data_IF_545535593308
#
_entry.id   IF_545535593308
#
_cell.length_a   1.000
_cell.length_b   1.000
_cell.length_c   1.000
_cell.angle_alpha   90.00
_cell.angle_beta   90.00
_cell.angle_gamma   90.00
#
_symmetry.space_group_name_H-M   'P 1'
#
loop_
_entity.id
_entity.type
_entity.pdbx_description
1 polymer ?
#
# COMPACT_ATOMS: atom_id res chain seq x y z
N UNK A 1 -24.15 11.52 -0.35
CA UNK A 1 -23.18 11.18 0.57
C UNK A 1 -22.07 10.08 -0.08
N UNK A 2 -21.08 10.82 0.35
CA UNK A 2 -19.50 10.05 -0.51
C UNK A 2 -19.61 8.30 0.24
N UNK A 3 -19.99 7.47 -0.34
CA UNK A 3 -19.66 6.02 -0.01
C UNK A 3 -17.82 5.88 -0.19
N UNK A 4 -17.55 5.39 0.89
CA UNK A 4 -16.19 5.14 1.50
C UNK A 4 -15.81 3.87 1.19
N UNK A 5 -15.10 2.89 1.06
CA UNK A 5 -14.23 1.60 0.60
C UNK A 5 -13.50 1.09 1.11
N UNK A 6 -13.29 0.76 2.43
CA UNK A 6 -12.04 0.03 3.25
C UNK A 6 -11.46 -1.19 2.39
N UNK A 7 -10.18 -0.74 2.17
CA UNK A 7 -9.61 -1.81 1.22
C UNK A 7 -8.43 -2.54 2.25
N UNK A 8 -8.32 -3.77 2.61
CA UNK A 8 -7.50 -4.52 3.50
C UNK A 8 -6.71 -5.76 2.58
N UNK A 9 -5.67 -6.27 3.12
CA UNK A 9 -4.97 -7.46 2.41
C UNK A 9 -5.89 -8.85 3.22
N UNK A 10 -5.84 -8.58 4.30
CA UNK A 10 -6.02 -9.74 5.22
C UNK A 10 -7.38 -9.30 6.02
N UNK A 11 -8.31 -10.38 6.08
CA UNK A 11 -9.43 -9.85 7.65
C UNK A 11 -8.39 -10.20 8.87
N UNK A 12 -7.40 -10.65 8.96
CA UNK A 12 -6.42 -10.27 10.19
C UNK A 12 -6.26 -9.07 10.71
N UNK A 13 -6.04 -8.46 10.15
CA UNK A 13 -5.48 -7.02 9.55
C UNK A 13 -6.26 -5.86 10.38
N UNK A 14 -7.74 -6.38 9.86
CA UNK A 14 -9.10 -5.82 9.81
C UNK A 14 -10.51 -6.64 10.70
N UNK A 15 -10.66 -7.37 11.70
CA UNK A 15 -11.83 -8.38 11.25
C UNK A 15 -13.12 -8.01 10.94
N UNK A 16 -14.06 -8.84 10.93
CA UNK A 16 -15.44 -8.46 9.80
C UNK A 16 -16.81 -7.77 11.42
N UNK A 17 -15.80 -8.26 12.34
CA UNK A 17 -17.06 -7.78 13.44
C UNK A 17 -16.56 -6.10 14.18
N UNK A 18 -15.63 -5.62 14.07
CA UNK A 18 -15.03 -4.50 14.30
C UNK A 18 -16.45 -3.44 13.55
N UNK A 19 -16.96 -2.67 14.22
CA UNK A 19 -17.68 -1.60 14.11
C UNK A 19 -17.47 -1.27 12.28
N UNK A 20 -18.80 -1.25 11.66
CA UNK A 20 -18.43 -0.62 10.37
C UNK A 20 -19.67 1.07 10.10
N UNK A 21 -18.79 1.49 10.24
CA UNK A 21 -19.34 3.15 9.95
C UNK A 21 -19.30 3.62 8.54
N UNK A 22 -20.76 3.29 8.13
CA UNK A 22 -21.00 3.60 6.57
C UNK A 22 -19.36 3.37 5.44
N UNK A 23 -18.74 2.45 5.49
CA UNK A 23 -18.28 2.23 4.52
C UNK A 23 -18.24 0.03 4.51
N UNK A 24 -18.04 -0.07 3.12
CA UNK A 24 -17.49 -1.15 2.44
C UNK A 24 -16.47 -1.85 3.15
N UNK A 25 -15.87 -3.17 3.02
CA UNK A 25 -14.95 -3.63 3.44
C UNK A 25 -14.38 -4.50 1.79
N UNK A 26 -13.59 -4.62 1.53
CA UNK A 26 -13.04 -5.20 0.29
C UNK A 26 -11.55 -6.30 1.06
N UNK A 27 -11.01 -7.49 0.56
CA UNK A 27 -10.23 -8.34 1.13
C UNK A 27 -9.42 -8.82 0.38
N UNK A 28 -8.56 -8.22 -0.41
CA UNK A 28 -7.66 -8.27 -1.57
C UNK A 28 -6.39 -9.63 -1.53
N UNK A 29 -6.37 -10.38 -0.32
CA UNK A 29 -5.47 -10.77 -0.47
C UNK A 29 -3.80 -10.06 -0.58
N UNK A 30 -2.69 -10.72 0.15
CA UNK A 30 -1.26 -10.48 0.10
C UNK A 30 -0.78 -9.98 -1.46
N UNK A 31 -0.33 -9.15 -1.72
CA UNK A 31 0.89 -9.01 -2.62
C UNK A 31 -0.20 -7.99 -3.70
N UNK A 32 0.63 -7.67 -4.42
CA UNK A 32 0.23 -6.15 -5.87
C UNK A 32 -0.52 -6.58 -6.91
N UNK A 33 -0.27 -8.47 -7.27
CA UNK A 33 -1.46 -8.47 -8.00
C UNK A 33 -2.69 -9.18 -7.76
N UNK A 34 -3.16 -9.79 -6.50
CA UNK A 34 -4.13 -9.79 -5.97
C UNK A 34 -5.06 -8.66 -5.35
N UNK A 35 -4.09 -7.45 -5.01
CA UNK A 35 -4.75 -6.39 -4.55
C UNK A 35 -4.93 -5.47 -5.88
N UNK A 36 -4.69 -5.85 -7.22
CA UNK A 36 -4.62 -4.99 -8.57
C UNK A 36 -6.27 -5.58 -8.79
N UNK A 37 -6.24 -6.78 -8.98
CA UNK A 37 -7.10 -7.95 -9.73
C UNK A 37 -8.28 -7.36 -8.80
N UNK A 38 -8.47 -7.77 -7.62
CA UNK A 38 -9.38 -7.43 -6.17
C UNK A 38 -10.20 -6.13 -6.38
N UNK A 39 -9.13 -5.17 -6.12
CA UNK A 39 -9.98 -3.76 -6.08
C UNK A 39 -9.98 -3.18 -7.52
N UNK A 40 -9.87 -3.82 -8.73
CA UNK A 40 -10.29 -3.81 -9.87
C UNK A 40 -11.76 -3.72 -10.33
N UNK A 41 -11.98 -5.28 -9.85
CA UNK A 41 -13.13 -5.64 -10.36
C UNK A 41 -14.00 -5.24 -9.33
N UNK A 42 -13.86 -5.02 -7.99
CA UNK A 42 -14.90 -4.66 -6.80
C UNK A 42 -15.68 -3.00 -7.81
N UNK A 43 -14.38 -2.08 -8.17
CA UNK A 43 -14.53 -1.04 -8.84
C UNK A 43 -15.18 -1.06 -10.41
N UNK A 44 -14.83 -1.90 -11.06
CA UNK A 44 -15.55 -2.45 -12.01
C UNK A 44 -17.34 -2.55 -12.34
N UNK A 45 -17.37 -3.49 -11.21
CA UNK A 45 -18.40 -3.75 -10.72
C UNK A 45 -19.42 -2.82 -9.72
N UNK A 46 -18.94 -1.64 -9.28
CA UNK A 46 -19.55 -0.79 -8.55
C UNK A 46 -20.64 -0.53 -8.65
N UNK A 47 -22.19 -0.58 -8.10
CA UNK A 47 -23.58 -0.50 -8.36
C UNK A 47 -23.93 1.02 -8.11
N UNK A 48 -23.73 1.89 -7.41
CA UNK A 48 -23.74 3.17 -6.88
C UNK A 48 -23.21 3.92 -8.02
N UNK A 49 -24.62 5.16 -8.41
CA UNK A 49 -23.89 6.29 -9.76
C UNK A 49 -22.30 6.73 -9.94
N UNK A 50 -21.68 6.80 -8.38
CA UNK A 50 -20.60 7.61 -8.28
C UNK A 50 -19.41 6.40 -7.54
N UNK A 51 -18.68 6.03 -8.00
CA UNK A 51 -17.49 5.27 -7.18
C UNK A 51 -17.05 6.02 -5.84
N UNK A 52 -16.32 4.84 -5.09
CA UNK A 52 -16.34 5.21 -3.43
C UNK A 52 -14.99 5.97 -3.42
N UNK A 53 -14.82 6.99 -2.55
CA UNK A 53 -13.20 6.87 -1.91
C UNK A 53 -12.80 6.26 -1.67
N UNK A 54 -11.59 5.42 -2.10
CA UNK A 54 -11.16 4.35 -1.46
C UNK A 54 -9.84 4.36 -0.46
N UNK A 55 -10.00 3.62 0.97
CA UNK A 55 -9.16 3.91 2.34
C UNK A 55 -8.37 2.89 2.06
N UNK A 56 -7.34 2.58 1.84
CA UNK A 56 -6.47 1.67 2.42
C UNK A 56 -5.79 1.19 3.91
N UNK A 57 -6.07 0.37 4.30
CA UNK A 57 -5.66 0.22 6.08
C UNK A 57 -4.94 -1.13 5.97
N UNK A 58 -3.96 -1.39 6.68
CA UNK A 58 -3.07 -2.48 6.63
C UNK A 58 -1.57 -2.28 7.42
N UNK A 59 -1.14 -3.05 7.20
CA UNK A 59 0.68 -3.46 8.20
C UNK A 59 1.32 -3.30 7.63
N UNK A 60 2.76 -2.84 7.93
CA UNK A 60 3.98 -2.20 7.22
C UNK A 60 4.79 -2.21 8.15
N UNK A 61 6.25 -2.48 7.63
CA UNK A 61 7.65 -2.74 8.34
C UNK A 61 8.24 -1.27 8.49
N UNK A 62 8.73 -0.70 9.80
CA UNK A 62 9.36 0.14 9.61
C UNK A 62 11.07 0.20 8.95
N UNK A 63 11.32 1.03 8.20
CA UNK A 63 12.83 1.23 7.57
C UNK A 63 13.51 2.16 8.68
N UNK A 64 14.46 1.57 9.65
CA UNK A 64 15.37 1.93 10.43
C UNK A 64 14.87 2.28 11.65
N UNK A 65 13.89 2.66 12.24
CA UNK A 65 13.23 2.33 13.18
C UNK A 65 12.61 4.16 13.33
N UNK A 66 12.18 4.61 12.27
CA UNK A 66 11.56 5.82 12.39
C UNK A 66 10.18 6.26 12.73
N UNK A 67 9.77 5.01 12.62
CA UNK A 67 7.90 5.36 12.90
C UNK A 67 7.48 4.27 13.42
N UNK A 68 6.21 4.43 14.59
CA UNK A 68 5.71 3.45 15.50
C UNK A 68 4.02 3.67 15.13
N UNK A 69 3.49 2.92 15.67
CA UNK A 69 1.83 3.17 15.26
C UNK A 69 1.54 3.75 13.80
N UNK A 70 0.16 3.86 13.89
CA UNK A 70 -0.61 4.54 12.90
C UNK A 70 0.11 5.57 12.13
N UNK A 71 0.34 5.48 10.38
CA UNK A 71 1.09 6.39 9.53
C UNK A 71 0.04 6.45 8.46
N UNK A 72 -0.10 8.15 8.10
CA UNK A 72 -0.51 7.77 6.98
C UNK A 72 0.40 8.14 5.90
N UNK A 73 0.28 7.89 4.69
CA UNK A 73 1.11 7.54 3.58
C UNK A 73 1.19 8.17 2.90
N UNK A 74 2.13 9.66 2.02
CA UNK A 74 1.91 10.48 1.68
C UNK A 74 2.71 9.46 0.14
N UNK A 75 3.76 9.33 -0.16
CA UNK A 75 4.35 8.53 -1.31
C UNK A 75 4.51 7.08 -1.41
N UNK A 76 4.15 6.79 -2.66
CA UNK A 76 4.28 5.49 -2.78
C UNK A 76 4.90 5.36 -4.45
N UNK A 77 6.02 4.15 -3.87
CA UNK A 77 7.13 3.84 -4.73
C UNK A 77 7.09 1.79 -5.08
N UNK A 78 7.39 1.21 -6.27
CA UNK A 78 7.60 -0.03 -6.05
C UNK A 78 9.07 -0.09 -6.43
N UNK A 79 9.55 -0.44 -5.02
CA UNK A 79 10.49 -1.21 -4.17
C UNK A 79 11.84 -2.24 -5.08
N UNK A 80 10.23 -2.95 -5.45
CA UNK A 80 10.78 -4.41 -6.50
C UNK A 80 10.61 -4.49 -7.52
N UNK A 81 10.50 -2.98 -8.02
CA UNK A 81 10.81 -3.08 -9.89
C UNK A 81 11.93 -2.42 -9.84
N UNK A 82 12.74 -3.92 -10.55
CA UNK A 82 14.17 -3.61 -10.34
C UNK A 82 14.40 -3.63 -12.15
N UNK A 83 14.83 -3.41 -13.17
CA UNK A 83 14.94 -3.01 -14.61
C UNK A 83 16.76 -3.03 -15.31
N UNK A 84 17.09 -2.04 -14.12
CA UNK A 84 17.89 -1.37 -15.26
C UNK A 84 18.82 -2.25 -15.78
N UNK A 85 19.68 -1.54 -17.12
CA UNK A 85 19.59 -0.68 -16.85
C UNK A 85 18.55 0.45 -17.77
N UNK A 86 17.61 -0.45 -18.28
CA UNK A 86 16.13 0.01 -18.75
C UNK A 86 15.95 1.26 -17.91
N UNK A 87 15.55 1.15 -17.19
CA UNK A 87 14.99 2.64 -15.68
C UNK A 87 15.90 2.18 -14.93
N UNK A 88 16.08 3.41 -13.52
CA UNK A 88 16.04 3.33 -12.28
C UNK A 88 15.30 2.68 -11.64
N UNK A 89 15.67 1.49 -10.16
CA UNK A 89 14.88 0.89 -9.85
C UNK A 89 14.04 1.62 -9.17
N UNK A 90 12.46 1.00 -9.06
CA UNK A 90 11.06 1.71 -8.46
C UNK A 90 10.40 2.23 -9.72
N UNK A 91 10.89 2.36 -11.23
CA UNK A 91 10.90 2.95 -11.83
C UNK A 91 10.09 1.81 -13.59
N UNK A 92 8.71 2.15 -13.73
CA UNK A 92 8.47 1.34 -14.71
C UNK A 92 9.19 1.27 -16.05
N UNK A 93 9.77 0.80 -16.37
CA UNK A 93 10.33 1.12 -18.27
C UNK A 93 9.01 0.94 -18.78
N UNK A 94 9.52 2.19 -19.82
CA UNK A 94 8.39 2.08 -21.04
C UNK A 94 6.79 2.64 -20.71
N UNK A 95 6.93 2.57 -19.45
CA UNK A 95 5.87 3.63 -19.31
C UNK A 95 5.45 4.85 -18.66
N UNK A 96 5.31 5.79 -19.86
CA UNK A 96 5.17 7.34 -19.86
C UNK A 96 4.20 7.97 -19.07
N UNK A 97 3.44 7.13 -18.15
CA UNK A 97 2.43 7.62 -17.25
C UNK A 97 3.25 8.48 -16.39
N UNK A 98 2.74 9.93 -15.48
CA UNK A 98 2.86 10.33 -14.25
C UNK A 98 3.19 9.15 -12.99
N UNK A 99 2.75 8.12 -12.88
CA UNK A 99 2.66 7.26 -11.77
C UNK A 99 3.86 6.04 -12.11
N UNK A 100 4.74 5.98 -13.24
CA UNK A 100 5.96 5.07 -13.27
C UNK A 100 6.89 4.93 -12.68
N UNK A 101 7.11 6.43 -11.89
CA UNK A 101 7.94 6.03 -10.67
C UNK A 101 7.79 6.03 -9.57
N UNK A 102 6.49 7.05 -8.68
CA UNK A 102 5.76 7.24 -8.16
C UNK A 102 4.83 7.70 -8.01
N UNK A 103 4.05 7.67 -6.39
CA UNK A 103 2.24 8.08 -6.72
C UNK A 103 2.26 9.06 -5.13
N UNK A 104 2.32 10.02 -5.83
CA UNK A 104 1.95 11.50 -4.71
C UNK A 104 0.01 11.16 -3.65
N UNK A 105 0.23 10.94 -2.89
CA UNK A 105 -0.91 11.11 -1.72
C UNK A 105 -1.88 12.34 -1.37
N UNK A 106 -0.64 13.33 -1.23
CA UNK A 106 -0.96 14.16 -0.54
C UNK A 106 -1.43 14.82 0.43
N UNK A 107 -0.98 13.69 1.37
CA UNK A 107 -1.59 13.85 3.07
C UNK A 107 -1.11 14.71 3.54
N UNK A 108 0.59 15.18 2.70
CA UNK A 108 1.35 16.25 3.95
C UNK A 108 2.06 15.60 4.68
N UNK A 109 2.23 14.35 4.96
CA UNK A 109 2.75 13.24 5.99
C UNK A 109 4.39 13.65 5.91
N UNK A 110 5.08 13.69 4.37
CA UNK A 110 6.32 12.91 3.88
C UNK A 110 6.53 11.01 4.39
N UNK A 111 5.91 11.15 4.41
CA UNK A 111 5.85 9.25 4.39
C UNK A 111 6.00 8.16 3.45
N UNK A 112 7.06 7.76 3.27
CA UNK A 112 7.40 7.34 2.10
C UNK A 112 7.24 5.63 2.23
N UNK A 113 5.92 5.20 1.48
CA UNK A 113 5.86 4.20 1.48
C UNK A 113 6.41 2.98 -0.04
N UNK A 114 7.57 1.85 0.52
CA UNK A 114 8.10 0.98 -0.47
C UNK A 114 7.34 -0.10 -0.53
N UNK A 115 6.18 -0.19 -1.82
CA UNK A 115 5.50 -1.82 -1.92
C UNK A 115 6.14 -2.95 -2.26
N UNK A 116 6.19 -3.98 -2.36
CA UNK A 116 7.09 -4.84 -3.02
C UNK A 116 6.27 -6.19 -2.37
N UNK A 117 6.55 -7.29 -3.46
CA UNK A 117 6.01 -8.84 -3.26
C UNK A 117 7.04 -9.46 -2.68
N UNK A 118 7.57 -9.21 -1.25
CA UNK A 118 8.37 -9.94 -0.33
C UNK A 118 8.39 -8.94 0.93
N UNK A 119 8.55 -9.88 2.30
CA UNK A 119 9.42 -9.59 2.86
C UNK A 119 10.58 -8.50 3.32
N UNK A 120 10.83 -7.61 3.61
CA UNK A 120 12.21 -7.43 3.89
C UNK A 120 12.61 -7.10 4.88
N UNK A 121 13.76 -8.26 4.75
CA UNK A 121 14.65 -9.14 5.82
C UNK A 121 15.90 -8.55 6.25
N UNK A 122 16.37 -7.82 5.14
CA UNK A 122 17.97 -7.15 5.52
C UNK A 122 17.73 -5.39 4.59
N UNK A 123 18.98 -5.34 5.58
CA UNK A 123 19.21 -3.53 5.19
C UNK A 123 19.40 -3.17 3.54
N UNK A 124 19.02 -2.32 3.08
CA UNK A 124 19.02 -2.23 2.16
C UNK A 124 19.18 -0.81 1.50
N UNK A 125 20.26 -0.66 1.33
CA UNK A 125 21.01 1.03 0.89
C UNK A 125 20.15 1.91 0.09
N UNK A 126 19.23 0.87 -0.98
CA UNK A 126 18.62 2.06 -2.03
C UNK A 126 17.25 2.32 -1.21
N UNK A 127 17.07 2.19 -0.08
CA UNK A 127 15.88 2.85 1.00
C UNK A 127 15.88 3.99 1.80
N UNK A 128 17.32 4.37 1.58
CA UNK A 128 17.95 5.78 1.79
C UNK A 128 17.96 6.47 0.48
N UNK A 129 18.83 5.74 0.11
CA UNK A 129 18.51 6.73 -1.44
C UNK A 129 17.21 6.76 -1.89
N UNK A 130 16.24 6.39 -2.27
CA UNK A 130 14.84 6.67 -2.34
C UNK A 130 14.15 6.88 -1.33
N UNK A 131 14.59 7.66 -0.65
CA UNK A 131 13.79 8.10 0.94
C UNK A 131 12.55 7.10 1.06
N UNK A 132 12.50 5.85 1.31
CA UNK A 132 11.78 4.72 1.84
C UNK A 132 11.76 4.74 3.36
N UNK A 133 10.75 5.07 4.65
CA UNK A 133 10.12 5.22 5.81
C UNK A 133 9.75 3.94 6.10
N UNK A 134 8.33 3.53 5.10
CA UNK A 134 8.09 1.86 5.46
C UNK A 134 8.20 1.18 4.06
N UNK A 135 7.66 0.03 4.75
CA UNK A 135 7.23 -1.16 3.38
C UNK A 135 6.03 -1.71 3.33
N UNK A 136 5.67 -2.28 2.53
CA UNK A 136 4.24 -2.83 2.73
C UNK A 136 4.26 -3.99 1.30
N UNK A 137 3.30 -4.69 1.00
CA UNK A 137 3.16 -5.77 0.02
C UNK A 137 2.03 -5.23 -0.90
N UNK A 138 1.39 -3.91 -0.93
CA UNK A 138 0.02 -3.60 -1.78
C UNK A 138 -0.21 -2.32 -2.14
N UNK A 139 -0.24 -1.27 -1.42
CA UNK A 139 -0.17 -0.04 -1.47
C UNK A 139 -0.07 0.66 -2.83
N UNK A 140 1.22 0.65 -3.22
CA UNK A 140 1.35 1.16 -4.56
C UNK A 140 0.52 0.55 -5.91
N UNK A 141 0.31 -0.47 -5.61
CA UNK A 141 -0.88 -1.40 -6.38
C UNK A 141 -2.72 -0.70 -6.49
N UNK A 142 -2.81 -0.77 -5.09
CA UNK A 142 -3.77 0.10 -5.02
C UNK A 142 -4.27 1.27 -5.51
N UNK A 143 -3.20 1.90 -5.18
CA UNK A 143 -3.24 3.55 -5.82
C UNK A 143 -3.35 3.79 -6.77
N UNK A 144 -2.31 2.95 -7.96
CA UNK A 144 -2.26 2.80 -9.66
C UNK A 144 -3.76 2.55 -10.04
N UNK A 145 -4.54 1.59 -9.72
CA UNK A 145 -5.72 1.68 -9.94
C UNK A 145 -6.59 2.28 -9.71
N UNK A 146 -6.86 3.10 -8.50
CA UNK A 146 -7.50 4.50 -8.11
C UNK A 146 -7.15 5.35 -8.86
N UNK A 147 -5.97 5.83 -9.43
CA UNK A 147 -5.76 6.95 -10.25
C UNK A 147 -5.92 6.43 -11.59
N UNK A 148 -6.30 5.14 -12.23
CA UNK A 148 -7.00 4.33 -13.33
C UNK A 148 -8.27 4.83 -13.46
N UNK A 149 -8.91 4.81 -12.20
CA UNK A 149 -10.28 4.56 -12.20
C UNK A 149 -10.60 6.13 -11.54
N UNK A 150 -9.75 7.32 -11.61
CA UNK A 150 -9.97 8.79 -11.06
C UNK A 150 -10.51 8.64 -9.88
N UNK A 151 -10.64 7.98 -8.54
CA UNK A 151 -11.36 8.06 -7.89
C UNK A 151 -10.44 8.36 -6.69
N UNK A 152 -10.42 8.96 -5.41
CA UNK A 152 -9.74 9.56 -4.27
C UNK A 152 -9.07 7.99 -3.81
N UNK A 153 -7.58 8.17 -3.27
CA UNK A 153 -6.95 7.12 -2.67
C UNK A 153 -6.43 7.78 -1.30
N UNK A 154 -6.41 7.33 -0.06
CA UNK A 154 -5.55 7.25 1.11
C UNK A 154 -5.40 6.00 1.70
N UNK A 155 -4.02 6.10 1.96
CA UNK A 155 -3.20 5.17 2.55
C UNK A 155 -2.75 4.89 4.33
N UNK A 156 -3.35 4.15 5.16
CA UNK A 156 -2.91 4.39 6.26
C UNK A 156 -2.41 2.77 6.78
N UNK A 157 -1.07 2.46 7.50
CA UNK A 157 -0.04 1.67 7.73
C UNK A 157 0.33 1.70 9.56
N UNK A 158 -0.19 0.40 10.03
CA UNK A 158 -0.07 0.73 11.17
C UNK A 158 1.44 -0.24 11.08
N UNK A 159 2.32 -0.04 11.93
CA UNK A 159 3.70 -0.32 11.88
C UNK A 159 3.79 -1.66 12.81
N UNK A 160 3.41 -2.81 12.12
CA UNK A 160 3.74 -4.43 13.02
C UNK A 160 4.97 -5.07 13.10
N UNK A 161 6.55 -4.19 12.03
CA UNK A 161 7.34 -5.18 12.76
C UNK A 161 8.79 -3.85 12.10
N UNK A 162 9.80 -4.23 11.87
CA UNK A 162 10.97 -2.91 11.94
C UNK A 162 11.25 -3.62 10.62
N UNK A 163 11.14 -4.23 9.73
CA UNK A 163 11.66 -4.08 8.12
C UNK A 163 12.76 -5.10 8.36
N UNK A 164 13.27 -6.08 9.54
CA UNK A 164 14.46 -7.16 9.87
C UNK A 164 14.35 -8.78 9.75
N UNK A 165 15.03 -9.10 10.16
CA UNK A 165 15.09 -10.45 9.79
C UNK A 165 13.94 -11.20 10.26
N UNK A 166 13.46 -10.58 11.68
CA UNK A 166 12.39 -10.96 12.52
C UNK A 166 10.74 -10.96 11.82
N UNK A 167 10.41 -9.95 10.98
CA UNK A 167 9.91 -9.30 10.27
C UNK A 167 8.61 -10.08 9.98
N UNK A 168 8.81 -11.53 9.07
CA UNK A 168 7.56 -12.26 9.25
C UNK A 168 7.00 -13.03 10.57
N UNK A 169 7.90 -13.17 11.74
CA UNK A 169 7.45 -13.69 12.95
C UNK A 169 6.92 -12.52 13.83
N UNK A 170 7.22 -11.26 13.67
CA UNK A 170 6.93 -10.21 14.13
C UNK A 170 5.45 -9.85 13.66
N UNK A 171 4.73 -10.04 12.37
CA UNK A 171 4.11 -9.70 12.13
C UNK A 171 2.85 -10.50 12.22
N UNK A 172 3.27 -11.98 12.52
CA UNK A 172 2.34 -12.59 12.59
C UNK A 172 1.85 -13.22 13.69
N UNK A 173 2.40 -12.42 14.42
CA UNK A 173 2.38 -11.94 16.83
C UNK A 173 1.73 -11.02 17.04
N UNK A 174 1.54 -9.87 16.44
CA UNK A 174 1.35 -8.42 16.01
C UNK A 174 -0.22 -8.66 15.09
N UNK A 175 -0.55 -9.20 13.98
CA UNK A 175 -1.61 -9.39 13.60
C UNK A 175 -2.96 -9.99 13.89
N UNK A 176 -2.21 -11.09 15.46
CA UNK A 176 -3.10 -11.77 15.73
C UNK A 176 -3.89 -11.80 17.34
#
# INVERSE_FOLDING_TARGET
MSTNLLVVALEAEYPVDLPRQNYGIVYTGVGKVNATLELTRTLSNWMEPKLPDVINYGTAGSVNNKYTGLVEVDVLIQRDMITEPQAPRGVVPFDNSAYSGSIMLNSNTNVTCGTGDSFVKEHDPWFEYANVDIVDMEAYALARVCKDFGVNFRCFKYISDMADENAPKTWQKNVQ
#
